data_IF_879007833575
#
_entry.id   IF_879007833575
#
_cell.length_a   1.000
_cell.length_b   1.000
_cell.length_c   1.000
_cell.angle_alpha   90.00
_cell.angle_beta   90.00
_cell.angle_gamma   90.00
#
_symmetry.space_group_name_H-M   'P 1'
#
loop_
_entity.id
_entity.type
_entity.pdbx_description
1 polymer ?
#
# COMPACT_ATOMS: atom_id res chain seq x y z
N UNK A 1 18.60 -39.10 -32.83
CA UNK A 1 18.70 -38.25 -33.12
C UNK A 1 17.13 -37.95 -32.82
N UNK A 2 16.80 -37.40 -31.45
CA UNK A 2 15.13 -37.90 -31.16
C UNK A 2 14.79 -36.59 -30.11
N UNK A 3 14.45 -35.24 -30.52
CA UNK A 3 13.83 -34.13 -28.74
C UNK A 3 12.60 -34.16 -28.35
N UNK A 4 12.62 -34.99 -27.13
CA UNK A 4 11.43 -35.31 -26.66
C UNK A 4 10.76 -34.01 -26.40
N UNK A 5 9.43 -33.71 -26.34
CA UNK A 5 8.34 -32.64 -26.00
C UNK A 5 8.36 -32.59 -24.51
N UNK A 6 8.50 -31.62 -24.01
CA UNK A 6 7.56 -31.08 -22.58
C UNK A 6 7.02 -29.73 -23.06
N UNK A 7 5.96 -29.62 -22.53
CA UNK A 7 5.00 -28.83 -22.69
C UNK A 7 5.29 -26.95 -21.57
N UNK A 8 5.12 -26.69 -22.82
CA UNK A 8 5.01 -24.91 -22.61
C UNK A 8 3.24 -24.47 -22.22
N UNK A 9 3.10 -24.45 -20.94
CA UNK A 9 1.62 -23.48 -20.86
C UNK A 9 1.75 -22.49 -21.18
N UNK A 10 1.44 -22.00 -22.58
CA UNK A 10 1.24 -20.97 -23.31
C UNK A 10 -0.12 -20.20 -22.19
N UNK A 11 -0.40 -18.71 -21.50
CA UNK A 11 -0.89 -18.55 -20.63
C UNK A 11 -1.70 -17.39 -21.83
N UNK A 12 -1.77 -17.37 -22.99
CA UNK A 12 -2.72 -16.63 -23.77
C UNK A 12 -3.92 -15.75 -22.89
N UNK A 13 -3.89 -14.67 -23.00
CA UNK A 13 -5.54 -13.92 -23.22
C UNK A 13 -6.81 -14.72 -22.80
N UNK A 14 -7.67 -14.12 -21.81
CA UNK A 14 -7.84 -12.91 -20.88
C UNK A 14 -8.32 -13.66 -19.63
N UNK A 15 -7.80 -14.61 -19.23
CA UNK A 15 -9.03 -15.04 -18.19
C UNK A 15 -8.79 -13.91 -16.93
N UNK A 16 -7.78 -13.72 -16.31
CA UNK A 16 -7.20 -12.49 -14.97
C UNK A 16 -8.15 -11.28 -15.74
N UNK A 17 -8.72 -10.50 -16.96
CA UNK A 17 -9.59 -9.85 -16.61
C UNK A 17 -11.26 -10.17 -17.09
N UNK A 18 -11.28 -11.52 -17.39
CA UNK A 18 -12.76 -12.17 -16.69
C UNK A 18 -13.35 -12.69 -15.55
N UNK A 19 -12.30 -12.66 -14.79
CA UNK A 19 -11.78 -13.21 -13.01
C UNK A 19 -12.15 -11.35 -12.37
N UNK A 20 -11.28 -10.23 -12.81
CA UNK A 20 -11.40 -8.67 -12.36
C UNK A 20 -12.98 -8.16 -12.64
N UNK A 21 -13.46 -8.55 -14.26
CA UNK A 21 -14.38 -8.42 -14.33
C UNK A 21 -15.78 -8.65 -13.66
N UNK A 22 -15.71 -10.25 -13.46
CA UNK A 22 -16.62 -10.82 -12.36
C UNK A 22 -16.52 -10.17 -10.91
N UNK A 23 -15.42 -10.12 -10.57
CA UNK A 23 -15.64 -9.70 -9.00
C UNK A 23 -15.84 -7.98 -8.83
N UNK A 24 -15.47 -7.24 -9.89
CA UNK A 24 -16.15 -6.06 -10.25
C UNK A 24 -17.63 -5.49 -10.46
N UNK A 25 -18.66 -6.90 -11.05
CA UNK A 25 -19.89 -7.17 -11.05
C UNK A 25 -20.17 -7.57 -9.72
N UNK A 26 -19.94 -8.40 -9.36
CA UNK A 26 -20.44 -9.46 -7.56
C UNK A 26 -20.10 -7.97 -6.73
N UNK A 27 -19.09 -7.29 -6.61
CA UNK A 27 -19.03 -6.21 -5.88
C UNK A 27 -20.38 -5.07 -6.05
N UNK A 28 -21.07 -4.77 -7.20
CA UNK A 28 -22.36 -4.11 -7.95
C UNK A 28 -23.68 -4.82 -7.14
N UNK A 29 -23.18 -6.07 -6.77
CA UNK A 29 -24.71 -6.71 -6.30
C UNK A 29 -24.92 -6.54 -4.92
N UNK A 30 -23.71 -6.10 -3.86
CA UNK A 30 -23.71 -5.88 -2.30
C UNK A 30 -25.01 -4.83 -2.38
N UNK A 31 -26.37 -5.28 -1.51
CA UNK A 31 -27.01 -3.87 -1.60
C UNK A 31 -26.55 -2.69 -0.59
N UNK A 32 -25.41 -2.80 0.40
CA UNK A 32 -25.37 -1.86 1.10
C UNK A 32 -24.38 -0.99 0.11
N UNK A 33 -24.76 0.38 0.01
CA UNK A 33 -23.77 1.67 -1.06
C UNK A 33 -22.47 1.58 0.09
N UNK A 34 -21.83 1.74 1.42
CA UNK A 34 -21.38 1.83 2.10
C UNK A 34 -19.91 0.66 1.97
N UNK A 35 -20.81 -0.93 2.12
CA UNK A 35 -20.31 -2.15 1.82
C UNK A 35 -19.67 -1.90 0.59
N UNK A 36 -20.63 -2.01 -0.89
CA UNK A 36 -20.60 -1.86 -2.29
C UNK A 36 -19.34 -0.50 -2.59
N UNK A 37 -18.85 0.78 -1.76
CA UNK A 37 -17.51 1.79 -1.92
C UNK A 37 -16.59 1.21 -1.18
N UNK A 38 -16.85 0.08 -0.38
CA UNK A 38 -15.64 -0.37 0.40
C UNK A 38 -15.07 -1.81 -0.51
N UNK A 39 -15.64 -2.17 -0.95
CA UNK A 39 -15.28 -3.51 -1.69
C UNK A 39 -14.79 -3.02 -3.22
N UNK A 40 -15.20 -1.88 -3.93
CA UNK A 40 -15.08 -1.38 -5.28
C UNK A 40 -13.77 -0.59 -4.76
N UNK A 41 -13.06 -0.05 -3.88
CA UNK A 41 -12.14 0.59 -3.21
C UNK A 41 -11.10 -0.43 -2.70
N UNK A 42 -11.85 -1.26 -2.15
CA UNK A 42 -10.44 -2.62 -1.55
C UNK A 42 -9.84 -3.25 -3.27
N UNK A 43 -11.15 -3.11 -4.40
CA UNK A 43 -10.18 -3.63 -5.54
C UNK A 43 -9.92 -2.35 -6.43
N UNK A 44 -10.25 -1.29 -6.29
CA UNK A 44 -9.48 -0.26 -6.54
C UNK A 44 -7.97 0.54 -6.29
N UNK A 45 -7.59 -0.07 -4.86
CA UNK A 45 -6.60 0.27 -4.09
C UNK A 45 -5.22 -0.22 -5.06
N UNK A 46 -5.29 -0.68 -5.88
CA UNK A 46 -4.39 -1.10 -7.10
C UNK A 46 -4.39 -0.10 -7.91
N UNK A 47 -4.29 1.52 -7.58
CA UNK A 47 -4.17 2.59 -9.07
C UNK A 47 -2.51 2.10 -9.14
N UNK A 48 -1.78 2.15 -7.97
CA UNK A 48 -0.52 1.99 -7.83
C UNK A 48 -0.10 0.53 -8.00
N UNK A 49 -0.58 -0.40 -8.74
CA UNK A 49 -0.03 -1.50 -8.73
C UNK A 49 0.36 -2.56 -7.88
N UNK A 50 0.76 -1.83 -6.48
CA UNK A 50 0.90 -2.65 -5.18
C UNK A 50 0.16 -4.15 -4.98
N UNK A 51 -0.15 -4.69 -5.77
CA UNK A 51 -0.72 -6.03 -5.78
C UNK A 51 -0.59 -7.12 -6.63
N UNK A 52 -0.04 -8.19 -6.78
CA UNK A 52 0.24 -9.23 -7.83
C UNK A 52 1.62 -8.84 -8.28
N UNK A 53 1.93 -8.74 -9.73
CA UNK A 53 3.10 -8.52 -10.89
C UNK A 53 3.64 -7.16 -10.51
N UNK A 54 3.64 -5.95 -10.30
CA UNK A 54 3.83 -4.95 -9.72
C UNK A 54 4.30 -4.50 -8.50
N UNK A 55 3.42 -5.26 -7.36
CA UNK A 55 4.17 -5.37 -6.22
C UNK A 55 5.55 -5.84 -6.60
N UNK A 56 5.67 -7.12 -7.34
CA UNK A 56 7.30 -7.91 -7.25
C UNK A 56 8.24 -7.45 -8.35
N UNK A 57 7.84 -6.66 -8.74
CA UNK A 57 8.44 -5.60 -9.52
C UNK A 57 9.37 -4.71 -8.69
N UNK A 58 8.40 -3.64 -7.31
CA UNK A 58 9.18 -2.87 -6.77
C UNK A 58 9.74 -3.80 -5.14
N UNK A 59 9.36 -5.00 -5.39
CA UNK A 59 10.12 -5.35 -4.47
C UNK A 59 11.37 -6.01 -4.71
N UNK A 60 11.71 -6.87 -6.08
CA UNK A 60 12.82 -6.87 -6.61
C UNK A 60 14.28 -6.17 -6.59
N UNK A 61 14.41 -4.72 -6.49
CA UNK A 61 15.47 -4.62 -6.24
C UNK A 61 15.99 -4.12 -5.06
N UNK A 62 14.85 -4.56 -3.49
CA UNK A 62 15.06 -4.96 -2.17
C UNK A 62 15.55 -6.21 -1.97
N UNK A 63 15.22 -6.99 -2.77
CA UNK A 63 15.54 -8.51 -3.01
C UNK A 63 16.66 -8.91 -3.19
N UNK A 64 17.27 -8.19 -4.63
CA UNK A 64 18.61 -8.51 -5.12
C UNK A 64 19.37 -7.07 -4.95
N UNK A 65 19.85 -6.14 -4.07
CA UNK A 65 20.62 -5.19 -4.03
C UNK A 65 21.77 -5.00 -4.35
N UNK A 66 22.27 -6.24 -4.72
CA UNK A 66 23.73 -6.47 -5.33
C UNK A 66 23.79 -7.31 -6.42
N UNK A 67 22.47 -7.33 -6.88
CA UNK A 67 22.23 -8.14 -8.30
C UNK A 67 23.72 -7.53 -9.02
N UNK A 68 24.82 -8.30 -9.65
CA UNK A 68 25.82 -7.75 -10.28
C UNK A 68 25.01 -8.17 -12.27
N UNK A 69 25.30 -7.16 -12.78
CA UNK A 69 25.45 -7.61 -14.43
C UNK A 69 25.67 -8.97 -14.22
N UNK A 70 25.21 -9.85 -14.93
CA UNK A 70 25.86 -11.17 -15.14
C UNK A 70 26.85 -11.45 -15.10
N UNK A 71 27.76 -12.24 -14.51
CA UNK A 71 29.30 -12.52 -13.72
C UNK A 71 29.37 -13.06 -15.52
N UNK A 72 30.18 -12.35 -16.13
CA UNK A 72 30.92 -12.68 -17.20
C UNK A 72 31.83 -14.15 -17.36
N UNK A 73 32.66 -14.16 -15.75
CA UNK A 73 33.40 -15.03 -15.61
C UNK A 73 33.23 -16.16 -14.92
N UNK A 74 33.88 -17.23 -14.68
CA UNK A 74 33.09 -18.34 -14.34
C UNK A 74 33.02 -17.93 -12.60
N UNK A 75 34.68 -17.40 -12.00
CA UNK A 75 34.36 -17.69 -10.77
C UNK A 75 33.61 -16.62 -10.33
N UNK A 76 33.03 -15.78 -10.47
CA UNK A 76 32.18 -14.75 -10.44
C UNK A 76 30.54 -15.85 -10.11
N UNK A 77 30.21 -16.34 -10.90
CA UNK A 77 29.00 -17.75 -11.11
C UNK A 77 29.17 -18.81 -9.51
N UNK A 78 30.59 -18.82 -9.26
CA UNK A 78 31.07 -19.59 -8.50
C UNK A 78 30.74 -19.32 -6.71
N UNK A 79 30.98 -17.89 -6.61
CA UNK A 79 31.10 -16.86 -5.45
C UNK A 79 29.53 -16.33 -5.33
N UNK A 80 28.62 -16.09 -6.77
CA UNK A 80 27.12 -16.04 -6.79
C UNK A 80 26.22 -17.48 -6.44
N UNK A 81 26.60 -18.66 -6.70
CA UNK A 81 26.34 -19.96 -5.82
C UNK A 81 26.52 -20.63 -4.93
N UNK A 82 27.56 -20.22 -4.12
CA UNK A 82 28.00 -20.36 -2.96
C UNK A 82 27.05 -18.74 -2.02
N UNK A 83 27.44 -17.89 -2.27
CA UNK A 83 26.20 -16.73 -1.93
C UNK A 83 24.73 -17.42 -1.64
N UNK A 84 24.26 -17.82 -2.69
CA UNK A 84 22.75 -18.00 -2.88
C UNK A 84 22.87 -20.02 -1.91
N UNK A 85 23.71 -20.41 -1.71
CA UNK A 85 23.43 -21.41 -0.61
C UNK A 85 23.17 -21.75 0.62
N UNK A 86 21.70 -21.83 1.03
CA UNK A 86 21.41 -21.60 2.21
C UNK A 86 22.31 -22.51 3.42
N UNK A 87 22.75 -21.03 4.35
CA UNK A 87 23.61 -21.44 5.18
C UNK A 87 23.27 -22.44 5.67
N UNK A 88 24.51 -23.28 6.62
CA UNK A 88 24.24 -24.38 6.55
C UNK A 88 23.29 -24.88 8.38
N UNK A 89 23.37 -23.37 9.06
CA UNK A 89 22.18 -22.99 10.01
C UNK A 89 20.64 -23.46 9.62
N UNK A 90 20.05 -23.59 8.45
CA UNK A 90 18.94 -23.29 8.34
C UNK A 90 18.45 -21.96 7.99
N UNK A 91 18.97 -21.22 8.78
CA UNK A 91 18.80 -19.48 8.57
C UNK A 91 18.77 -19.21 7.30
N UNK A 92 17.72 -18.59 6.27
CA UNK A 92 17.63 -17.65 5.19
C UNK A 92 17.74 -16.20 5.89
N UNK A 93 18.18 -15.42 6.40
CA UNK A 93 18.50 -14.30 6.02
C UNK A 93 18.09 -13.38 4.99
N UNK A 94 16.57 -12.62 5.25
CA UNK A 94 16.40 -11.63 4.53
C UNK A 94 17.22 -10.93 4.21
N UNK A 95 17.50 -10.12 2.79
CA UNK A 95 18.19 -9.14 2.78
C UNK A 95 17.83 -7.69 3.60
N UNK A 96 18.93 -6.99 4.26
CA UNK A 96 18.62 -5.94 5.22
C UNK A 96 17.89 -5.42 4.83
N UNK A 97 17.49 -4.92 3.94
CA UNK A 97 16.57 -3.51 3.43
C UNK A 97 15.39 -4.55 3.66
N UNK A 98 14.88 -5.34 3.24
CA UNK A 98 12.98 -5.78 3.53
C UNK A 98 13.50 -6.38 5.22
N UNK A 99 14.59 -6.83 6.03
CA UNK A 99 14.20 -6.46 7.41
C UNK A 99 14.07 -5.52 7.75
N UNK A 100 14.74 -4.14 7.66
CA UNK A 100 14.37 -2.57 7.97
C UNK A 100 12.87 -2.38 7.73
N UNK A 101 12.22 -2.69 6.45
CA UNK A 101 10.89 -2.30 5.98
C UNK A 101 10.53 -3.22 7.24
N UNK A 102 10.59 -4.47 7.09
CA UNK A 102 9.59 -5.29 8.02
C UNK A 102 9.44 -4.85 9.73
N UNK A 103 10.71 -4.42 10.24
CA UNK A 103 10.29 -3.70 11.70
C UNK A 103 10.12 -2.72 11.23
N UNK A 104 10.34 -1.36 10.50
CA UNK A 104 9.59 -0.31 10.46
C UNK A 104 7.87 -0.50 9.90
N UNK A 105 7.24 -1.37 9.86
CA UNK A 105 6.21 -1.78 9.09
C UNK A 105 5.22 -1.99 10.57
N UNK A 106 5.81 -3.05 10.87
CA UNK A 106 5.39 -3.58 12.70
C UNK A 106 5.31 -2.35 13.50
N UNK A 107 6.21 -1.61 13.55
CA UNK A 107 6.32 -0.40 14.59
C UNK A 107 5.01 0.65 14.13
N UNK A 108 4.40 0.44 12.73
CA UNK A 108 4.00 1.52 12.20
C UNK A 108 1.89 1.46 12.77
N UNK A 109 1.81 2.19 14.05
CA UNK A 109 0.36 2.06 13.72
C UNK A 109 -0.39 2.15 13.18
N UNK A 110 0.12 3.80 12.38
CA UNK A 110 -1.13 3.85 11.12
C UNK A 110 -1.43 2.46 9.57
N UNK A 111 -0.20 1.64 9.38
CA UNK A 111 -0.31 0.84 8.88
C UNK A 111 -1.13 -0.11 9.48
N UNK A 112 -1.09 -0.28 10.91
CA UNK A 112 -1.79 -1.61 11.40
C UNK A 112 -3.33 -1.60 11.17
N UNK A 113 -3.08 0.00 11.71
CA UNK A 113 -5.10 0.27 11.73
C UNK A 113 -6.07 0.65 10.41
N UNK A 114 -5.07 1.01 9.45
CA UNK A 114 -5.86 0.36 7.90
C UNK A 114 -5.98 -0.52 7.49
N UNK A 115 -5.71 -1.65 8.06
CA UNK A 115 -6.20 -2.62 8.10
C UNK A 115 -6.04 -3.48 6.17
N UNK A 116 -5.65 -2.55 5.00
CA UNK A 116 -5.79 -2.76 4.03
C UNK A 116 -4.56 -4.05 3.42
N UNK A 117 -3.73 -4.50 4.47
CA UNK A 117 -2.86 -6.17 4.02
C UNK A 117 -2.89 -7.09 5.51
N UNK A 118 -3.21 -8.12 5.72
CA UNK A 118 -2.48 -8.95 6.65
C UNK A 118 -1.21 -8.41 7.30
N UNK A 119 -1.30 -8.03 9.00
CA UNK A 119 -0.04 -7.63 9.51
C UNK A 119 0.66 -8.99 9.97
N UNK A 120 2.12 -8.04 9.80
CA UNK A 120 3.19 -9.24 9.76
C UNK A 120 3.49 -9.12 11.67
N UNK A 121 3.43 -10.68 11.76
CA UNK A 121 3.25 -10.97 13.32
C UNK A 121 4.69 -11.15 13.88
N UNK A 122 5.76 -11.66 12.80
CA UNK A 122 6.95 -12.33 13.27
C UNK A 122 7.94 -11.67 12.13
N UNK A 123 9.21 -11.10 13.22
CA UNK A 123 10.30 -11.16 12.21
C UNK A 123 10.95 -12.04 11.43
N UNK A 124 10.77 -13.59 12.20
CA UNK A 124 11.53 -14.22 11.50
C UNK A 124 10.43 -16.03 11.70
N UNK A 125 11.13 -16.74 10.97
CA UNK A 125 9.82 -18.09 10.97
C UNK A 125 10.12 -18.80 12.27
N UNK A 126 9.17 -19.29 12.44
CA UNK A 126 8.98 -19.59 14.21
C UNK A 126 9.09 -21.37 13.05
N UNK A 127 10.35 -21.62 13.25
CA UNK A 127 10.76 -23.34 12.52
C UNK A 127 11.16 -24.10 14.36
N UNK A 128 10.65 -25.33 14.68
CA UNK A 128 11.03 -25.92 15.87
C UNK A 128 11.78 -26.71 15.35
N UNK A 129 13.12 -27.03 16.26
CA UNK A 129 14.30 -27.78 16.28
C UNK A 129 14.07 -29.18 15.68
N UNK A 130 13.20 -29.59 16.53
CA UNK A 130 12.72 -31.04 16.77
C UNK A 130 11.24 -31.37 16.32
N UNK A 131 11.10 -32.41 15.56
CA UNK A 131 10.04 -32.64 15.22
C UNK A 131 8.97 -33.58 16.15
N UNK A 132 7.61 -33.96 16.13
CA UNK A 132 6.88 -34.77 17.37
C UNK A 132 7.84 -35.75 17.81
N UNK A 133 8.38 -36.75 16.95
CA UNK A 133 8.72 -37.75 16.88
C UNK A 133 10.16 -37.64 17.79
N UNK A 134 10.36 -36.32 18.50
CA UNK A 134 11.97 -36.15 18.88
C UNK A 134 13.11 -36.00 17.98
N UNK A 135 13.09 -36.24 16.85
CA UNK A 135 14.12 -36.29 15.66
C UNK A 135 14.36 -34.59 15.17
N UNK A 136 15.25 -34.12 14.68
CA UNK A 136 15.39 -32.57 13.84
C UNK A 136 14.52 -32.91 12.75
N UNK A 137 14.04 -32.08 12.33
CA UNK A 137 13.29 -31.47 11.14
C UNK A 137 13.93 -31.58 9.99
N UNK A 138 12.73 -32.24 9.47
CA UNK A 138 13.64 -32.55 7.89
C UNK A 138 13.93 -31.46 6.92
N UNK A 139 15.13 -31.47 6.30
CA UNK A 139 15.71 -30.52 5.53
C UNK A 139 14.67 -30.02 4.50
N UNK A 140 13.76 -30.89 3.94
CA UNK A 140 12.89 -30.35 2.60
C UNK A 140 11.13 -29.66 3.69
N UNK A 141 11.09 -29.94 4.89
CA UNK A 141 10.04 -29.76 5.71
C UNK A 141 10.34 -27.85 6.46
N UNK A 142 12.10 -28.07 6.39
CA UNK A 142 12.32 -26.48 6.93
C UNK A 142 12.30 -25.45 5.90
N UNK A 143 12.77 -26.03 4.61
CA UNK A 143 12.68 -25.06 3.26
C UNK A 143 11.64 -24.77 3.17
N UNK A 144 10.04 -26.00 2.94
CA UNK A 144 8.82 -25.31 2.81
C UNK A 144 8.30 -24.77 3.89
N UNK A 145 8.69 -24.33 5.15
CA UNK A 145 8.35 -23.85 6.08
C UNK A 145 8.88 -22.07 5.65
N UNK A 146 9.87 -22.23 5.48
CA UNK A 146 10.89 -21.18 4.54
C UNK A 146 10.13 -20.51 3.51
N UNK A 147 9.74 -21.19 2.46
CA UNK A 147 9.35 -20.68 1.45
C UNK A 147 7.72 -20.24 1.59
N UNK A 148 6.84 -20.82 2.56
CA UNK A 148 5.88 -20.05 2.82
C UNK A 148 5.73 -18.96 3.97
N UNK A 149 6.66 -18.98 4.48
CA UNK A 149 7.00 -17.57 5.54
C UNK A 149 7.38 -16.41 4.56
N UNK A 150 8.79 -16.86 3.69
CA UNK A 150 8.75 -16.05 2.73
C UNK A 150 8.13 -15.24 1.43
N UNK A 151 7.05 -16.18 1.15
CA UNK A 151 5.85 -15.74 0.18
C UNK A 151 4.70 -15.09 1.00
N UNK A 152 4.36 -15.27 2.43
CA UNK A 152 3.71 -14.83 3.48
C UNK A 152 4.07 -13.14 3.51
N UNK A 153 4.90 -13.19 3.89
CA UNK A 153 6.47 -12.02 4.16
C UNK A 153 6.19 -10.85 3.16
N UNK A 154 6.53 -11.39 2.00
CA UNK A 154 6.03 -10.72 0.60
C UNK A 154 4.65 -10.18 0.32
N UNK A 155 4.04 -10.84 0.62
CA UNK A 155 2.62 -10.41 0.50
C UNK A 155 2.00 -9.66 1.80
N UNK A 156 2.76 -9.38 3.07
CA UNK A 156 1.98 -8.66 3.84
C UNK A 156 2.87 -7.21 3.66
N UNK A 157 4.45 -7.38 2.98
CA UNK A 157 5.22 -6.04 3.11
C UNK A 157 4.35 -5.26 1.46
N UNK A 158 4.49 -3.59 2.26
CA UNK A 158 4.43 -2.41 1.70
C UNK A 158 5.41 -2.30 0.65
N UNK A 159 5.80 -2.73 -0.84
CA UNK A 159 7.07 -1.75 -1.24
C UNK A 159 6.55 -0.35 -1.19
N UNK A 160 7.92 0.33 -1.28
CA UNK A 160 8.49 1.63 -1.14
C UNK A 160 8.08 1.86 -2.95
N UNK A 161 7.48 3.08 -3.58
CA UNK A 161 7.36 3.53 -4.85
C UNK A 161 8.46 4.38 -5.56
N UNK A 162 8.82 4.05 -6.49
CA UNK A 162 9.80 5.14 -7.32
C UNK A 162 9.46 6.63 -7.28
N UNK A 163 10.67 6.97 -7.18
CA UNK A 163 10.63 8.58 -6.51
C UNK A 163 9.67 9.34 -7.70
N UNK A 164 9.56 9.01 -8.75
CA UNK A 164 8.95 10.34 -9.61
C UNK A 164 7.17 9.88 -9.15
N UNK A 165 6.98 8.93 -8.75
CA UNK A 165 5.23 8.39 -8.08
C UNK A 165 5.16 9.29 -6.88
N UNK A 166 6.34 9.01 -6.00
CA UNK A 166 6.31 10.23 -5.06
C UNK A 166 5.73 11.14 -5.26
N UNK A 167 6.72 11.81 -5.59
CA UNK A 167 7.17 13.32 -6.32
C UNK A 167 5.71 13.87 -6.88
N UNK A 168 4.80 12.90 -7.65
CA UNK A 168 3.54 13.15 -8.13
C UNK A 168 2.61 12.95 -7.26
N UNK A 169 2.60 12.03 -5.92
CA UNK A 169 1.70 12.27 -5.09
C UNK A 169 2.00 13.17 -4.04
N UNK A 170 3.15 13.60 -3.95
CA UNK A 170 3.30 14.87 -3.08
C UNK A 170 2.81 16.11 -3.72
N UNK A 171 3.25 16.06 -5.10
CA UNK A 171 2.64 17.36 -5.56
C UNK A 171 1.27 17.45 -5.76
N UNK A 172 0.69 16.51 -5.87
CA UNK A 172 -0.90 16.30 -6.05
C UNK A 172 -1.78 16.44 -4.67
N UNK A 173 -1.05 16.36 -3.25
CA UNK A 173 -1.32 16.73 -1.68
C UNK A 173 -0.97 17.97 -1.43
N UNK A 174 -0.03 18.87 -1.76
CA UNK A 174 0.47 20.13 -1.94
C UNK A 174 -0.79 20.70 -2.84
N UNK A 175 -0.55 20.50 -3.91
CA UNK A 175 -1.86 20.91 -5.56
C UNK A 175 -1.04 21.73 -6.35
N UNK A 176 0.32 21.61 -6.77
CA UNK A 176 1.47 21.88 -7.22
C UNK A 176 0.68 21.27 -9.17
N UNK A 177 0.19 19.82 -8.73
CA UNK A 177 -0.13 19.19 -9.55
C UNK A 177 -1.53 19.38 -9.81
N UNK A 178 -2.09 19.99 -11.09
CA UNK A 178 -3.84 20.22 -11.11
C UNK A 178 -4.29 18.83 -11.27
N UNK A 179 -4.80 17.97 -10.66
CA UNK A 179 -5.73 17.05 -10.68
C UNK A 179 -6.97 16.97 -11.28
N UNK A 180 -7.01 16.25 -12.22
CA UNK A 180 -8.10 16.26 -13.10
C UNK A 180 -8.78 14.85 -13.20
N UNK A 181 -9.94 14.41 -12.82
CA UNK A 181 -10.75 13.24 -13.24
C UNK A 181 -10.79 12.63 -13.87
N UNK A 182 -10.35 11.39 -14.04
CA UNK A 182 -10.24 10.82 -15.29
C UNK A 182 -11.56 10.21 -15.99
N UNK A 183 -12.18 10.88 -17.53
CA UNK A 183 -13.03 10.60 -17.75
C UNK A 183 -13.48 9.37 -17.70
N UNK A 184 -14.69 8.98 -17.23
CA UNK A 184 -15.16 7.68 -17.41
C UNK A 184 -14.89 7.40 -19.02
N UNK A 185 -15.20 6.12 -19.58
CA UNK A 185 -15.08 5.71 -20.75
C UNK A 185 -16.77 6.24 -20.98
N UNK A 186 -17.02 6.68 -22.08
CA UNK A 186 -18.32 6.43 -22.68
C UNK A 186 -19.17 5.53 -23.08
N UNK A 187 -20.01 5.36 -22.37
CA UNK A 187 -20.90 3.98 -23.33
C UNK A 187 -21.06 4.80 -24.59
N UNK A 188 -21.16 3.67 -25.63
CA UNK A 188 -21.60 3.81 -26.81
C UNK A 188 -23.29 4.52 -26.68
N UNK A 189 -23.36 5.74 -27.25
CA UNK A 189 -24.65 6.25 -26.92
C UNK A 189 -25.56 5.35 -27.74
N UNK A 190 -26.82 5.35 -27.08
CA UNK A 190 -27.99 4.88 -28.24
C UNK A 190 -27.90 5.74 -29.05
N UNK A 191 -27.92 5.71 -30.71
CA UNK A 191 -28.00 7.03 -31.87
C UNK A 191 -28.87 7.97 -31.59
N UNK A 192 -28.64 9.27 -31.47
CA UNK A 192 -29.34 10.18 -31.64
C UNK A 192 -29.98 10.28 -33.04
N UNK A 193 -31.29 10.03 -32.83
CA UNK A 193 -31.94 10.40 -34.34
C UNK A 193 -33.65 9.46 -34.23
N UNK A 194 -34.19 9.69 -33.15
CA UNK A 194 -35.41 9.44 -33.14
C UNK A 194 -36.30 10.11 -31.85
N UNK A 195 -36.66 11.48 -32.24
CA UNK A 195 -38.34 11.27 -31.38
C UNK A 195 -39.16 10.68 -31.33
N UNK A 196 -39.73 9.74 -30.62
CA UNK A 196 -40.82 8.75 -30.77
C UNK A 196 -41.78 9.81 -31.05
N UNK A 197 -43.01 9.40 -31.69
CA UNK A 197 -44.32 10.08 -32.43
C UNK A 197 -45.09 10.00 -30.48
N UNK A 198 -45.79 11.04 -30.29
CA UNK A 198 -46.36 11.06 -29.07
C UNK A 198 -47.36 10.39 -28.83
N UNK A 199 -48.11 8.91 -30.12
CA UNK A 199 -48.82 8.79 -29.64
C UNK A 199 -48.92 7.01 -29.05
N UNK A 200 -47.27 6.88 -29.07
CA UNK A 200 -46.33 5.57 -28.49
C UNK A 200 -46.57 5.91 -26.82
N UNK A 201 -46.28 7.17 -26.46
CA UNK A 201 -46.25 7.26 -24.84
C UNK A 201 -47.24 7.26 -24.49
N UNK A 202 -48.51 7.07 -24.90
CA UNK A 202 -49.71 6.48 -24.12
C UNK A 202 -50.31 4.88 -24.00
N UNK A 203 -49.62 4.04 -24.96
CA UNK A 203 -49.75 3.31 -25.31
C UNK A 203 -48.40 1.95 -24.50
N UNK A 204 -47.11 2.41 -24.73
CA UNK A 204 -46.30 2.03 -23.93
C UNK A 204 -46.07 2.53 -22.02
N UNK A 205 -47.04 3.78 -21.64
CA UNK A 205 -47.81 4.00 -20.36
C UNK A 205 -48.92 2.47 -20.11
N UNK A 206 -49.97 2.30 -21.12
CA UNK A 206 -50.72 1.18 -20.50
C UNK A 206 -50.28 -0.47 -20.57
N UNK A 207 -49.14 -0.49 -21.26
CA UNK A 207 -48.49 -1.84 -21.54
C UNK A 207 -47.08 -1.94 -20.19
N UNK A 208 -46.67 -1.06 -20.27
CA UNK A 208 -45.58 -1.11 -18.95
C UNK A 208 -46.04 -0.65 -17.75
N UNK A 209 -47.01 0.37 -17.76
CA UNK A 209 -47.13 0.98 -16.16
C UNK A 209 -46.68 2.64 -16.21
N UNK A 210 -46.70 3.12 -15.06
CA UNK A 210 -46.23 4.41 -14.78
C UNK A 210 -44.47 4.19 -14.87
N UNK A 211 -44.08 4.59 -15.95
CA UNK A 211 -42.99 4.40 -15.84
C UNK A 211 -42.16 5.71 -14.75
N UNK A 212 -41.12 4.98 -13.86
CA UNK A 212 -40.10 5.30 -12.86
C UNK A 212 -39.58 7.06 -12.72
N UNK A 213 -39.99 7.82 -14.17
CA UNK A 213 -39.75 8.74 -14.44
C UNK A 213 -39.67 9.88 -12.84
N UNK A 214 -40.94 9.65 -11.80
CA UNK A 214 -40.57 10.65 -11.03
C UNK A 214 -39.84 9.79 -9.57
N UNK A 215 -39.43 8.58 -9.80
CA UNK A 215 -39.11 7.84 -8.77
C UNK A 215 -37.51 7.39 -8.23
N UNK A 216 -36.94 8.81 -7.72
CA UNK A 216 -35.53 9.31 -7.23
C UNK A 216 -34.35 8.20 -8.08
N UNK A 217 -34.61 8.31 -9.57
CA UNK A 217 -34.12 7.93 -10.50
C UNK A 217 -32.17 8.28 -10.59
N UNK A 218 -32.70 10.12 -10.87
CA UNK A 218 -32.15 10.95 -10.58
C UNK A 218 -30.49 10.82 -8.76
N UNK A 219 -30.66 9.83 -8.06
CA UNK A 219 -30.28 9.81 -6.70
C UNK A 219 -30.65 7.90 -6.47
N UNK A 220 -30.70 7.10 -7.34
CA UNK A 220 -29.93 5.69 -7.41
C UNK A 220 -28.90 5.58 -7.39
N UNK A 221 -28.53 6.41 -8.34
CA UNK A 221 -26.58 6.29 -7.61
C UNK A 221 -25.83 7.31 -6.32
N UNK A 222 -27.24 7.82 -5.75
CA UNK A 222 -27.01 8.47 -4.59
C UNK A 222 -26.98 9.89 -5.24
N UNK A 223 -26.67 10.73 -3.90
CA UNK A 223 -26.67 12.42 -3.96
C UNK A 223 -24.93 12.72 -4.92
N UNK A 224 -25.45 13.10 -5.77
CA UNK A 224 -23.88 13.65 -6.77
C UNK A 224 -23.05 14.58 -6.31
N UNK A 225 -22.25 13.90 -5.40
CA UNK A 225 -21.43 14.41 -5.09
C UNK A 225 -19.71 15.03 -6.54
N UNK A 226 -19.68 16.17 -6.12
CA UNK A 226 -19.30 16.73 -6.73
C UNK A 226 -17.66 16.29 -6.30
N UNK A 227 -16.53 15.86 -6.51
CA UNK A 227 -15.38 15.03 -6.54
C UNK A 227 -14.38 16.46 -5.96
N UNK A 228 -14.51 16.95 -4.71
CA UNK A 228 -13.36 18.16 -4.66
C UNK A 228 -11.91 18.00 -4.49
N UNK A 229 -11.11 19.12 -4.90
CA UNK A 229 -9.49 18.35 -4.49
C UNK A 229 -9.54 17.97 -2.81
N UNK A 230 -10.22 19.20 -1.63
CA UNK A 230 -10.34 18.81 -0.68
C UNK A 230 -10.58 17.65 -0.29
N UNK A 231 -11.51 16.75 -0.79
CA UNK A 231 -11.67 15.16 -0.83
C UNK A 231 -10.68 14.60 -1.07
N UNK A 232 -9.80 14.47 -2.37
CA UNK A 232 -8.63 13.68 -2.54
C UNK A 232 -7.61 13.99 -2.09
N UNK A 233 -7.53 15.53 -1.63
CA UNK A 233 -5.99 15.60 -0.69
C UNK A 233 -5.82 14.69 0.42
N UNK A 234 -7.51 14.57 0.93
CA UNK A 234 -7.28 13.90 2.21
C UNK A 234 -7.31 12.14 2.10
N UNK A 235 -7.92 11.78 0.51
CA UNK A 235 -7.27 10.21 0.19
C UNK A 235 -5.97 9.85 -0.15
N UNK A 236 -5.18 10.93 -0.78
CA UNK A 236 -3.79 10.90 -1.01
C UNK A 236 -3.34 11.08 0.17
N UNK A 237 -3.30 11.74 1.17
CA UNK A 237 -2.71 11.73 2.30
C UNK A 237 -3.06 10.45 3.26
N UNK A 238 -3.63 9.64 2.84
CA UNK A 238 -3.97 8.06 3.21
C UNK A 238 -3.39 7.14 2.85
N UNK A 239 -3.29 7.41 1.29
CA UNK A 239 -2.07 6.53 0.84
C UNK A 239 -0.82 7.24 0.80
N UNK A 240 -0.11 8.12 0.88
CA UNK A 240 0.84 8.71 1.45
C UNK A 240 1.58 7.50 3.10
N UNK A 241 0.47 7.45 3.82
CA UNK A 241 0.82 6.82 4.64
C UNK A 241 1.02 5.47 4.79
N UNK A 242 0.84 4.93 3.16
CA UNK A 242 1.27 3.62 2.99
C UNK A 242 2.30 3.38 2.35
N UNK A 243 3.13 4.37 1.83
CA UNK A 243 4.15 4.55 1.21
C UNK A 243 5.41 4.46 1.95
N UNK A 244 6.17 3.43 2.35
CA UNK A 244 7.65 3.94 2.98
C UNK A 244 8.62 4.68 2.03
N UNK A 245 9.17 5.75 2.67
CA UNK A 245 9.69 6.21 1.79
C UNK A 245 11.60 5.99 2.50
N UNK A 246 11.90 5.05 1.70
CA UNK A 246 13.47 4.80 1.99
C UNK A 246 14.35 5.98 1.64
N UNK A 247 14.99 5.33 2.87
CA UNK A 247 16.61 6.09 2.32
C UNK A 247 17.88 5.49 3.04
N UNK A 248 19.08 5.05 2.07
CA UNK A 248 20.28 5.01 2.96
C UNK A 248 21.07 5.98 3.49
N UNK A 249 20.98 5.51 4.91
CA UNK A 249 22.00 6.85 5.67
C UNK A 249 23.54 5.92 6.04
N UNK A 250 24.46 6.44 5.24
CA UNK A 250 25.30 6.02 4.92
C UNK A 250 26.66 6.21 6.44
N UNK A 251 26.41 6.88 7.53
CA UNK A 251 27.05 6.68 8.52
C UNK A 251 26.66 5.73 9.21
N UNK A 252 25.76 5.24 9.18
CA UNK A 252 24.82 3.66 9.90
C UNK A 252 24.78 2.48 9.42
N UNK A 253 25.04 2.78 8.03
CA UNK A 253 25.02 1.68 7.42
C UNK A 253 23.35 0.85 7.39
N UNK A 254 22.55 1.24 7.00
CA UNK A 254 21.21 0.93 7.53
C UNK A 254 20.08 1.62 6.87
N UNK A 255 18.96 1.07 6.28
CA UNK A 255 18.04 1.40 5.93
C UNK A 255 17.12 2.67 7.09
N UNK A 256 16.78 3.90 6.72
CA UNK A 256 16.20 4.48 6.99
C UNK A 256 14.82 4.44 6.59
N UNK A 257 13.61 4.28 6.68
CA UNK A 257 12.10 4.17 6.66
C UNK A 257 11.01 5.28 7.18
N UNK A 258 11.12 6.40 6.91
CA UNK A 258 9.91 7.22 6.99
C UNK A 258 8.61 6.77 6.36
N UNK A 259 7.41 7.29 7.43
CA UNK A 259 6.16 7.33 7.03
C UNK A 259 5.07 8.07 7.41
N UNK A 260 4.22 8.66 6.37
CA UNK A 260 3.83 9.76 6.30
C UNK A 260 2.24 9.82 7.17
N UNK A 261 1.98 11.03 8.30
CA UNK A 261 0.58 10.90 8.92
C UNK A 261 -0.51 11.50 8.31
N UNK A 262 -1.72 10.83 8.67
CA UNK A 262 -2.89 10.85 7.99
C UNK A 262 -3.67 12.37 8.50
N UNK A 263 -3.30 12.93 8.78
CA UNK A 263 -3.74 14.38 9.36
C UNK A 263 -2.36 15.71 9.52
N UNK A 264 -2.64 16.74 8.89
CA UNK A 264 -1.73 17.49 9.11
C UNK A 264 -1.35 17.82 10.82
N UNK A 265 -0.31 17.38 10.69
CA UNK A 265 0.23 17.78 12.54
C UNK A 265 0.28 19.34 12.71
N UNK A 266 -0.22 20.03 13.34
CA UNK A 266 -0.16 21.56 13.75
C UNK A 266 1.37 21.54 13.84
N UNK A 267 1.64 23.05 13.42
CA UNK A 267 3.05 23.26 12.94
C UNK A 267 3.62 23.51 14.62
N UNK A 268 3.64 22.55 15.62
CA UNK A 268 4.10 22.82 17.27
C UNK A 268 5.12 23.87 17.57
N UNK A 269 5.85 24.12 16.75
CA UNK A 269 7.16 25.00 16.71
C UNK A 269 7.27 25.80 15.23
N UNK A 270 7.35 27.07 15.28
CA UNK A 270 8.39 27.91 14.22
C UNK A 270 9.52 27.67 14.60
N UNK A 271 10.54 27.63 13.54
CA UNK A 271 11.67 28.21 13.53
C UNK A 271 11.72 29.51 13.83
N UNK A 272 12.52 29.87 15.41
CA UNK A 272 12.49 30.92 15.89
C UNK A 272 14.23 31.50 14.48
N UNK A 273 13.72 32.54 13.88
CA UNK A 273 14.82 33.36 13.32
C UNK A 273 15.72 33.69 14.66
N UNK A 274 16.70 33.41 14.17
CA UNK A 274 18.10 33.52 15.49
C UNK A 274 18.01 35.21 15.80
N UNK A 275 17.67 35.83 15.07
CA UNK A 275 17.57 37.81 15.39
C UNK A 275 15.73 38.15 15.91
N UNK A 276 14.84 37.21 16.29
CA UNK A 276 14.11 37.46 16.84
C UNK A 276 14.10 37.49 18.73
N UNK A 277 13.90 38.90 18.94
CA UNK A 277 14.15 39.17 20.52
C UNK A 277 13.49 38.76 21.35
N UNK A 278 13.75 37.28 21.80
CA UNK A 278 12.85 36.59 22.45
C UNK A 278 12.15 37.03 23.51
N UNK A 279 13.64 37.71 24.77
CA UNK A 279 12.68 38.56 25.75
C UNK A 279 11.70 39.76 25.68
N UNK A 280 11.48 40.28 24.58
CA UNK A 280 10.38 41.10 24.05
C UNK A 280 8.62 40.46 24.07
N UNK A 281 9.13 39.17 23.76
CA UNK A 281 7.79 38.43 22.88
C UNK A 281 7.09 37.83 24.26
N UNK A 282 7.91 37.02 25.14
CA UNK A 282 7.96 36.44 26.31
C UNK A 282 7.50 36.79 28.27
N UNK A 283 8.31 37.94 27.69
CA UNK A 283 8.64 38.85 28.85
C UNK A 283 10.30 37.98 29.64
N UNK A 284 10.69 38.78 30.69
CA UNK A 284 11.72 38.35 31.63
C UNK A 284 11.26 37.07 32.77
N UNK A 285 11.68 35.90 32.63
CA UNK A 285 11.33 34.57 33.56
C UNK A 285 11.07 35.07 34.96
N UNK A 286 9.89 35.01 35.36
CA UNK A 286 9.62 35.20 36.47
C UNK A 286 10.57 34.07 37.85
N UNK A 287 11.49 34.98 38.35
CA UNK A 287 12.51 34.38 39.14
C UNK A 287 11.66 33.21 40.04
N UNK A 288 12.21 32.14 39.93
CA UNK A 288 11.18 30.81 40.53
C UNK A 288 11.14 31.30 42.13
N UNK A 289 9.88 30.95 43.45
CA UNK A 289 10.23 31.48 44.12
C UNK A 289 10.60 29.76 45.07
N UNK A 290 11.87 30.27 45.45
CA UNK A 290 12.70 28.89 46.14
C UNK A 290 11.72 28.75 47.21
N UNK A 291 11.15 27.42 47.52
CA UNK A 291 10.60 27.56 49.13
C UNK A 291 11.17 27.37 50.16
N UNK A 292 11.75 28.08 51.26
CA UNK A 292 13.34 28.21 52.55
C UNK A 292 12.11 26.87 53.07
N UNK A 293 12.55 25.73 52.94
CA UNK A 293 12.53 24.75 53.58
C UNK A 293 13.15 24.63 54.91
N UNK A 294 12.30 24.79 56.01
CA UNK A 294 12.55 24.98 57.35
C UNK A 294 13.23 23.99 57.95
N UNK A 295 14.93 24.09 58.01
CA UNK A 295 15.72 22.54 58.71
C UNK A 295 14.49 22.42 60.16
N UNK A 296 14.10 21.17 60.70
CA UNK A 296 14.48 20.64 61.74
C UNK A 296 14.38 20.77 62.95
N UNK A 297 14.84 21.51 63.89
CA UNK A 297 15.77 21.55 65.23
C UNK A 297 15.86 20.12 65.76
N UNK A 298 16.65 19.41 65.61
CA UNK A 298 17.02 18.48 67.05
C UNK A 298 17.60 18.70 67.84
N UNK A 299 16.86 18.36 68.98
CA UNK A 299 16.60 18.41 70.56
C UNK A 299 17.27 17.28 70.95
#
# INVERSE_FOLDING_TARGET
MASSISPTLHLESPQWRHLLRASLRECTYLPDPIARVYMRDYCYSCPDGRVGRRRHQLLAPLITPDAPELPKDEEGWKQLVEKSRPSSEGKTELPAAIQALMRSQMNNGVVSSSRIRPQIKTLEPVIPEKNSWGRPMPQSRVNNMLTRWYGRTMECLLPPLPPHEVATLDGLITGDVPWSPKPRRAMPSPTAGEEPPEENTILSFLVDGPQKSHTFEKYVEGRPHVITYRLMSRIWRRISCHVPRMSWDEEWSKWNISWDTPKDLPQVAFEVLENANLDAIFGQPLESRTQKRKEPALS
#
